data_IF_794639914651
#
_entry.id   IF_794639914651
#
_cell.length_a   1.000
_cell.length_b   1.000
_cell.length_c   1.000
_cell.angle_alpha   90.00
_cell.angle_beta   90.00
_cell.angle_gamma   90.00
#
_symmetry.space_group_name_H-M   'P 1'
#
loop_
_entity.id
_entity.type
_entity.pdbx_description
1 polymer ?
#
# COMPACT_ATOMS: atom_id res chain seq x y z
N UNK A 1 47.60 -30.19 32.87
CA UNK A 1 45.82 -30.82 32.97
C UNK A 1 44.85 -29.20 33.24
N UNK A 2 44.04 -29.19 31.98
CA UNK A 2 43.71 -28.26 32.01
C UNK A 2 41.56 -28.59 32.54
N UNK A 3 41.16 -27.84 33.11
CA UNK A 3 39.94 -27.66 33.45
C UNK A 3 39.05 -27.51 32.43
N UNK A 4 38.10 -29.04 32.14
CA UNK A 4 37.04 -29.07 31.33
C UNK A 4 35.82 -28.40 31.41
N UNK A 5 35.37 -27.08 30.92
CA UNK A 5 34.41 -26.74 31.12
C UNK A 5 33.09 -27.21 30.49
N UNK A 6 32.12 -27.41 31.61
CA UNK A 6 30.75 -28.14 31.61
C UNK A 6 29.16 -27.52 31.20
N UNK A 7 28.82 -28.00 30.15
CA UNK A 7 27.22 -27.06 29.55
C UNK A 7 26.40 -26.43 30.53
N UNK A 8 26.65 -27.03 32.24
CA UNK A 8 26.08 -26.29 32.97
C UNK A 8 26.66 -24.91 33.49
N UNK A 9 27.54 -24.42 33.49
CA UNK A 9 28.01 -23.16 34.10
C UNK A 9 28.23 -22.32 33.04
N UNK A 10 27.90 -22.46 31.29
CA UNK A 10 27.22 -21.08 30.85
C UNK A 10 26.48 -20.97 30.59
N UNK A 11 25.60 -22.08 31.50
CA UNK A 11 23.83 -21.65 32.11
C UNK A 11 23.65 -20.73 33.11
N UNK A 12 24.11 -20.51 33.77
CA UNK A 12 24.41 -19.97 35.02
C UNK A 12 25.06 -18.65 35.19
N UNK A 13 25.52 -17.88 34.11
CA UNK A 13 26.16 -16.32 34.05
C UNK A 13 25.70 -15.78 33.15
N UNK A 14 24.47 -15.93 31.88
CA UNK A 14 23.49 -15.25 31.49
C UNK A 14 21.97 -14.65 32.33
N UNK A 15 22.42 -13.88 33.55
CA UNK A 15 21.57 -13.02 34.27
C UNK A 15 22.35 -11.58 34.08
N UNK A 16 21.53 -10.56 32.91
CA UNK A 16 21.36 -9.16 33.18
C UNK A 16 23.15 -9.10 33.19
N UNK A 17 23.33 -8.58 31.35
CA UNK A 17 24.66 -7.62 31.59
C UNK A 17 25.03 -7.50 29.75
N UNK A 18 25.10 -6.74 29.26
CA UNK A 18 25.41 -6.37 27.90
C UNK A 18 24.83 -7.25 26.35
N UNK A 19 23.56 -7.27 25.78
CA UNK A 19 23.24 -7.72 24.27
C UNK A 19 24.17 -6.89 23.36
N UNK A 20 25.19 -5.99 23.10
CA UNK A 20 25.73 -5.37 22.11
C UNK A 20 26.90 -5.61 21.24
N UNK A 21 27.11 -6.31 22.33
CA UNK A 21 28.84 -6.98 21.76
C UNK A 21 29.38 -8.65 21.49
N UNK A 22 29.00 -9.57 22.32
CA UNK A 22 28.93 -10.86 21.93
C UNK A 22 28.57 -11.59 21.04
N UNK A 23 27.13 -11.21 20.29
CA UNK A 23 26.34 -12.40 19.67
C UNK A 23 26.61 -12.48 17.81
N UNK A 24 27.95 -10.97 17.62
CA UNK A 24 28.41 -11.01 16.46
C UNK A 24 29.30 -12.54 15.62
N UNK A 25 29.99 -12.90 16.77
CA UNK A 25 31.38 -13.84 16.44
C UNK A 25 31.01 -16.10 16.99
N UNK A 26 29.91 -16.14 16.88
CA UNK A 26 29.87 -17.62 17.24
C UNK A 26 28.76 -17.75 15.46
N UNK A 27 28.89 -18.79 15.25
CA UNK A 27 27.93 -19.37 14.39
C UNK A 27 26.38 -19.74 14.67
N UNK A 28 25.80 -18.92 14.05
CA UNK A 28 24.19 -19.30 14.92
C UNK A 28 23.79 -20.28 15.02
N UNK A 29 24.10 -21.23 14.56
CA UNK A 29 23.30 -22.97 14.48
C UNK A 29 23.71 -23.63 16.16
N UNK A 30 24.91 -22.65 16.71
CA UNK A 30 24.77 -22.84 18.37
C UNK A 30 23.85 -21.94 18.82
N UNK A 31 22.81 -21.26 18.31
CA UNK A 31 22.23 -20.79 19.52
C UNK A 31 20.62 -21.36 19.78
N UNK A 32 20.26 -21.51 20.98
CA UNK A 32 18.85 -22.73 20.62
C UNK A 32 17.64 -21.72 19.74
N UNK A 33 16.91 -22.39 19.10
CA UNK A 33 15.73 -21.86 17.90
C UNK A 33 15.05 -20.60 18.59
N UNK A 34 14.49 -20.80 19.91
CA UNK A 34 13.60 -18.91 20.29
C UNK A 34 14.50 -18.25 20.63
N UNK A 35 15.56 -18.22 20.68
CA UNK A 35 17.12 -16.98 20.89
C UNK A 35 16.86 -16.49 19.26
N UNK A 36 17.10 -17.90 18.55
CA UNK A 36 17.13 -17.24 16.77
C UNK A 36 15.76 -16.43 16.51
N UNK A 37 14.98 -17.08 16.70
CA UNK A 37 13.69 -16.75 16.67
C UNK A 37 13.54 -15.11 16.71
N UNK A 38 13.98 -14.78 18.57
CA UNK A 38 14.17 -13.48 18.82
C UNK A 38 14.85 -12.86 18.06
N UNK A 39 15.76 -12.89 17.06
CA UNK A 39 16.66 -12.20 16.50
C UNK A 39 16.14 -11.79 15.02
N UNK A 40 15.19 -12.48 14.57
CA UNK A 40 14.71 -12.15 13.25
C UNK A 40 13.88 -10.60 13.84
N UNK A 41 14.09 -10.01 12.48
CA UNK A 41 13.41 -8.52 12.47
C UNK A 41 13.80 -7.52 13.42
N UNK A 42 14.95 -7.58 13.86
CA UNK A 42 15.82 -6.61 14.42
C UNK A 42 16.90 -5.39 13.66
N UNK A 43 16.95 -6.48 12.44
CA UNK A 43 17.60 -5.52 11.20
C UNK A 43 16.68 -4.28 10.48
N UNK A 44 17.36 -2.85 11.04
CA UNK A 44 17.18 -1.80 10.43
C UNK A 44 17.13 -1.76 8.84
N UNK A 45 16.09 -1.79 8.17
CA UNK A 45 15.70 -1.32 6.94
C UNK A 45 15.84 -0.33 6.54
N UNK A 46 16.22 0.33 4.91
CA UNK A 46 16.68 1.71 4.70
C UNK A 46 14.70 2.36 4.67
N UNK A 47 14.85 3.81 4.87
CA UNK A 47 13.50 4.16 4.22
C UNK A 47 12.74 4.43 2.86
N UNK A 48 11.63 3.87 2.56
CA UNK A 48 11.33 4.24 1.29
C UNK A 48 10.42 5.15 0.84
N UNK A 49 10.35 5.88 2.12
CA UNK A 49 9.08 6.82 2.10
C UNK A 49 9.33 8.25 1.47
N UNK A 50 8.97 8.15 -0.19
CA UNK A 50 8.96 9.08 -1.09
C UNK A 50 8.34 10.18 -1.31
N UNK A 51 6.63 9.73 -0.76
CA UNK A 51 5.34 10.77 -0.41
C UNK A 51 6.19 12.84 -0.63
N UNK A 52 5.85 13.22 -1.50
CA UNK A 52 5.85 14.35 -1.09
C UNK A 52 5.08 15.29 0.80
N UNK A 53 5.74 16.19 1.37
CA UNK A 53 4.80 17.10 2.18
C UNK A 53 3.42 17.22 1.54
N UNK A 54 2.26 17.37 2.20
CA UNK A 54 0.85 17.69 1.22
C UNK A 54 0.91 19.41 1.91
N UNK A 55 0.09 19.16 0.49
CA UNK A 55 0.26 21.14 -0.09
C UNK A 55 -0.34 21.61 1.32
N UNK A 56 0.02 22.74 2.02
CA UNK A 56 -1.05 23.52 3.00
C UNK A 56 -2.53 23.84 2.44
N UNK A 57 -2.24 24.01 1.26
CA UNK A 57 -3.57 24.80 0.72
C UNK A 57 -4.46 23.85 0.72
N UNK A 58 -3.94 21.92 0.31
CA UNK A 58 -5.13 20.92 0.51
C UNK A 58 -5.29 20.42 2.31
N UNK A 59 -4.92 20.93 3.12
CA UNK A 59 -5.36 20.62 4.72
C UNK A 59 -6.43 21.77 4.59
N UNK A 60 -6.36 23.29 4.36
CA UNK A 60 -6.71 24.47 4.54
C UNK A 60 -8.34 24.33 3.77
N UNK A 61 -8.49 24.18 2.38
CA UNK A 61 -9.43 23.65 1.29
C UNK A 61 -10.32 22.56 2.02
N UNK A 62 -9.77 21.49 2.31
CA UNK A 62 -10.38 20.35 2.99
C UNK A 62 -10.92 20.54 4.21
N UNK A 63 -10.73 21.40 5.25
CA UNK A 63 -11.14 21.47 6.31
C UNK A 63 -12.12 22.69 6.17
N UNK A 64 -11.80 23.94 5.15
CA UNK A 64 -13.28 24.92 4.98
C UNK A 64 -14.48 23.95 4.44
N UNK A 65 -14.32 22.39 3.49
CA UNK A 65 -15.18 22.05 2.93
C UNK A 65 -15.71 20.96 4.26
N UNK A 66 -14.93 20.63 5.19
CA UNK A 66 -14.73 19.55 6.17
C UNK A 66 -16.63 19.90 6.96
N UNK A 67 -16.06 21.31 7.25
CA UNK A 67 -16.98 22.20 8.31
C UNK A 67 -18.20 22.42 7.93
N UNK A 68 -18.48 22.50 6.25
CA UNK A 68 -19.69 22.83 5.43
C UNK A 68 -20.38 21.23 5.70
N UNK A 69 -19.61 20.02 5.90
CA UNK A 69 -20.23 18.61 5.88
C UNK A 69 -20.49 18.55 6.66
N UNK A 70 -20.10 18.77 8.10
CA UNK A 70 -20.48 18.44 9.18
C UNK A 70 -21.73 18.90 9.40
N UNK A 71 -21.48 20.93 9.35
CA UNK A 71 -22.82 21.23 9.36
C UNK A 71 -24.13 20.37 8.99
N UNK A 72 -24.24 19.86 7.34
CA UNK A 72 -24.77 19.34 7.01
C UNK A 72 -25.37 18.11 7.65
N UNK A 73 -24.50 17.17 8.22
CA UNK A 73 -24.96 16.25 9.32
C UNK A 73 -25.50 16.78 10.29
N UNK A 74 -25.04 17.59 10.91
CA UNK A 74 -25.74 18.00 12.09
C UNK A 74 -27.25 18.46 11.96
N UNK A 75 -27.79 19.00 10.97
CA UNK A 75 -28.56 19.32 10.19
C UNK A 75 -29.40 17.77 9.90
N UNK A 76 -29.04 17.18 9.45
CA UNK A 76 -29.57 16.15 9.17
C UNK A 76 -30.23 14.70 10.44
N UNK A 77 -28.92 15.19 11.53
CA UNK A 77 -29.16 14.71 12.68
C UNK A 77 -30.18 15.21 13.65
N UNK A 78 -30.18 16.79 13.41
CA UNK A 78 -31.45 17.44 14.23
C UNK A 78 -32.79 16.83 14.48
N UNK A 79 -33.05 16.63 15.41
CA UNK A 79 -34.70 16.20 16.24
C UNK A 79 -34.52 14.36 15.98
N UNK A 80 -34.21 13.94 15.28
CA UNK A 80 -33.54 12.51 15.57
C UNK A 80 -33.75 11.80 16.79
N UNK A 81 -34.41 10.71 17.52
CA UNK A 81 -33.79 10.42 18.56
C UNK A 81 -32.76 9.28 18.13
N UNK A 82 -31.43 9.02 18.72
CA UNK A 82 -30.86 7.85 18.38
C UNK A 82 -30.86 6.86 19.11
N UNK A 83 -31.73 6.93 20.46
CA UNK A 83 -31.70 5.61 20.97
C UNK A 83 -33.22 5.10 20.88
N UNK A 84 -33.55 4.88 19.87
CA UNK A 84 -34.62 4.47 19.24
C UNK A 84 -34.18 3.06 18.37
N UNK A 85 -35.03 1.82 19.10
CA UNK A 85 -34.93 0.49 18.25
C UNK A 85 -35.30 0.44 17.10
N UNK A 86 -35.71 0.69 16.49
CA UNK A 86 -35.87 1.10 15.20
C UNK A 86 -35.39 1.87 13.94
N UNK A 87 -34.48 2.08 14.57
CA UNK A 87 -33.22 2.64 13.55
C UNK A 87 -33.04 1.38 12.63
N UNK A 88 -32.76 1.77 10.79
CA UNK A 88 -32.24 1.05 10.35
C UNK A 88 -30.91 0.67 10.55
N UNK A 89 -30.05 -0.31 10.33
CA UNK A 89 -28.89 -1.07 10.74
C UNK A 89 -27.94 -0.08 10.48
N UNK A 90 -28.26 0.21 8.87
CA UNK A 90 -27.34 0.98 7.89
C UNK A 90 -26.92 2.48 8.62
N UNK A 91 -28.02 3.43 9.74
CA UNK A 91 -28.01 4.52 10.13
C UNK A 91 -26.86 4.25 11.37
N UNK A 92 -26.93 3.36 11.97
CA UNK A 92 -26.97 3.27 14.23
C UNK A 92 -25.70 4.29 13.95
N UNK A 93 -24.57 3.83 12.76
CA UNK A 93 -23.40 4.40 13.51
C UNK A 93 -23.52 6.35 12.91
N UNK A 94 -24.49 6.70 12.30
CA UNK A 94 -24.13 7.89 11.98
C UNK A 94 -24.07 8.94 13.02
N UNK A 95 -24.38 8.92 13.69
CA UNK A 95 -24.19 9.78 15.12
C UNK A 95 -22.86 9.69 15.92
N UNK A 96 -22.26 8.63 15.94
CA UNK A 96 -21.20 8.23 16.33
C UNK A 96 -19.81 8.92 15.96
N UNK A 97 -19.99 8.13 14.43
CA UNK A 97 -19.47 8.62 13.54
C UNK A 97 -19.43 10.16 13.28
N UNK A 98 -20.51 10.90 13.44
CA UNK A 98 -20.40 12.59 13.27
C UNK A 98 -19.59 13.13 14.44
N UNK A 99 -19.70 12.51 15.87
CA UNK A 99 -18.71 13.16 16.77
C UNK A 99 -17.50 12.54 16.53
N UNK A 100 -16.99 11.32 16.01
CA UNK A 100 -15.63 11.25 15.24
C UNK A 100 -15.22 12.29 14.98
N UNK A 101 -15.96 12.74 13.77
CA UNK A 101 -15.34 13.60 12.93
C UNK A 101 -15.69 14.68 13.14
N UNK A 102 -16.39 15.85 14.12
CA UNK A 102 -16.24 16.48 14.64
C UNK A 102 -14.72 16.74 15.95
N UNK A 103 -14.85 15.83 16.21
CA UNK A 103 -13.67 15.63 17.21
C UNK A 103 -12.34 16.24 16.52
N UNK A 104 -12.28 15.23 15.36
CA UNK A 104 -11.17 14.91 14.24
C UNK A 104 -11.10 16.68 13.80
N UNK A 105 -12.11 17.34 13.16
CA UNK A 105 -11.77 18.31 12.96
C UNK A 105 -11.54 19.68 13.52
N UNK A 106 -12.00 19.34 15.02
CA UNK A 106 -11.03 20.40 16.13
C UNK A 106 -9.75 20.10 16.35
N UNK A 107 -9.29 19.14 16.28
CA UNK A 107 -7.57 18.17 16.27
C UNK A 107 -7.19 18.61 15.37
N UNK A 108 -8.04 18.75 13.97
CA UNK A 108 -6.93 19.12 13.02
C UNK A 108 -6.76 20.74 12.60
N UNK A 109 -7.61 21.16 13.05
CA UNK A 109 -7.82 22.77 12.69
C UNK A 109 -6.40 23.29 13.84
N UNK A 110 -5.92 22.50 15.19
CA UNK A 110 -4.57 22.91 15.79
C UNK A 110 -3.35 21.90 15.46
N UNK A 111 -3.38 21.37 14.20
CA UNK A 111 -2.60 20.20 14.02
C UNK A 111 -1.56 21.14 12.51
N UNK A 112 -0.50 20.82 12.73
CA UNK A 112 0.45 21.44 11.66
C UNK A 112 -0.40 20.28 10.15
N UNK A 113 0.23 20.87 9.04
CA UNK A 113 -0.24 20.55 7.64
C UNK A 113 1.11 19.47 7.37
N UNK A 114 0.84 18.06 7.82
CA UNK A 114 1.57 16.87 7.82
C UNK A 114 0.73 15.56 7.03
N UNK A 115 1.74 14.94 6.52
CA UNK A 115 0.88 13.39 6.15
C UNK A 115 0.24 12.93 7.06
N UNK A 116 -0.25 13.13 8.10
CA UNK A 116 -0.76 12.60 9.46
C UNK A 116 -2.16 13.21 9.32
N UNK A 117 -1.67 14.71 9.00
CA UNK A 117 -2.87 15.98 8.92
C UNK A 117 -3.90 15.08 7.88
N UNK A 118 -3.78 14.67 7.02
CA UNK A 118 -4.06 14.55 5.22
C UNK A 118 -4.72 13.62 5.53
N UNK A 119 -4.14 12.40 5.95
CA UNK A 119 -4.72 11.03 6.81
C UNK A 119 -5.96 11.60 7.17
N UNK A 120 -5.82 11.50 8.41
CA UNK A 120 -7.09 12.45 9.27
C UNK A 120 -8.18 13.02 8.97
N UNK A 121 -7.75 14.14 8.20
CA UNK A 121 -8.88 14.74 7.48
C UNK A 121 -9.22 13.87 6.30
N UNK A 122 -8.97 12.72 5.60
CA UNK A 122 -9.62 12.34 4.71
C UNK A 122 -10.63 11.16 5.71
N UNK A 123 -10.37 10.59 6.58
CA UNK A 123 -10.82 9.84 7.79
C UNK A 123 -12.24 10.52 7.94
N UNK A 124 -11.60 12.20 8.88
CA UNK A 124 -13.02 13.02 9.06
C UNK A 124 -14.05 13.09 7.91
N UNK A 125 -13.38 13.05 6.60
CA UNK A 125 -14.61 13.54 5.28
C UNK A 125 -15.31 12.56 5.29
N UNK A 126 -14.97 11.05 5.40
CA UNK A 126 -15.41 9.99 5.32
C UNK A 126 -16.22 9.22 6.45
N UNK A 127 -16.13 10.08 7.47
CA UNK A 127 -16.85 9.74 8.97
C UNK A 127 -18.36 10.91 8.29
N UNK A 128 -18.23 11.71 8.25
CA UNK A 128 -19.07 13.20 7.75
C UNK A 128 -19.81 12.32 6.76
N UNK A 129 -19.32 12.19 5.96
CA UNK A 129 -20.04 11.63 4.51
C UNK A 129 -21.16 10.36 4.94
N UNK A 130 -20.42 9.15 5.48
CA UNK A 130 -20.94 8.12 6.15
C UNK A 130 -22.64 8.82 7.29
N UNK A 131 -22.23 9.65 8.34
CA UNK A 131 -23.00 10.42 9.05
C UNK A 131 -24.51 10.95 8.22
N UNK A 132 -24.02 11.76 7.20
CA UNK A 132 -24.70 12.71 6.03
C UNK A 132 -25.60 11.30 5.32
N UNK A 133 -25.29 10.23 4.78
CA UNK A 133 -25.89 9.21 4.22
C UNK A 133 -26.96 8.50 5.30
N UNK A 134 -26.12 8.33 6.14
CA UNK A 134 -27.06 7.55 7.53
C UNK A 134 -28.51 8.31 7.71
N UNK A 135 -28.00 9.55 7.72
CA UNK A 135 -29.01 10.76 8.19
C UNK A 135 -30.08 10.98 7.07
N UNK A 136 -29.82 10.34 5.98
CA UNK A 136 -30.75 10.65 4.87
C UNK A 136 -31.45 9.12 4.63
N UNK A 137 -30.83 8.18 5.37
CA UNK A 137 -31.57 6.93 5.46
C UNK A 137 -32.70 7.01 6.09
N UNK A 138 -32.39 7.97 7.22
CA UNK A 138 -33.45 7.87 8.58
C UNK A 138 -34.04 8.80 8.51
N UNK A 139 -34.10 9.81 6.90
CA UNK A 139 -35.29 10.48 7.00
C UNK A 139 -36.08 10.45 5.82
N UNK A 140 -36.16 9.24 5.49
CA UNK A 140 -36.13 8.70 3.96
C UNK A 140 -35.55 9.23 2.83
N UNK A 141 -35.02 10.19 2.67
CA UNK A 141 -34.26 10.85 1.69
C UNK A 141 -33.09 10.48 0.89
N UNK A 142 -33.46 9.56 0.90
CA UNK A 142 -32.74 8.51 -0.25
C UNK A 142 -32.63 8.91 -1.83
N UNK A 143 -31.32 9.30 -2.54
CA UNK A 143 -31.31 9.61 -3.59
C UNK A 143 -30.14 8.71 -4.47
N UNK A 144 -30.68 7.41 -4.89
CA UNK A 144 -30.07 6.76 -5.59
C UNK A 144 -29.57 7.54 -6.64
N UNK A 145 -29.59 8.17 -7.16
CA UNK A 145 -29.80 8.49 -9.15
C UNK A 145 -28.70 10.13 -8.51
N UNK A 146 -28.98 10.49 -7.79
CA UNK A 146 -28.12 11.61 -7.08
C UNK A 146 -26.63 11.02 -6.78
N UNK A 147 -26.68 9.83 -6.30
CA UNK A 147 -25.13 9.34 -5.92
C UNK A 147 -24.57 8.38 -7.12
N UNK A 148 -25.51 8.48 -8.46
CA UNK A 148 -24.70 7.61 -8.92
C UNK A 148 -24.08 9.45 -9.61
N UNK A 149 -25.06 10.00 -10.44
CA UNK A 149 -24.41 11.41 -10.99
C UNK A 149 -23.76 12.24 -10.28
N UNK A 150 -23.37 12.18 -8.93
CA UNK A 150 -22.11 12.50 -8.08
C UNK A 150 -20.98 12.06 -8.49
N UNK A 151 -21.15 10.89 -8.34
CA UNK A 151 -20.17 9.81 -8.78
C UNK A 151 -19.48 10.16 -10.13
N UNK A 152 -20.26 10.39 -10.93
CA UNK A 152 -19.98 10.95 -12.53
C UNK A 152 -19.15 12.20 -12.71
N UNK A 153 -19.69 13.19 -11.63
CA UNK A 153 -19.11 14.44 -11.41
C UNK A 153 -17.93 14.71 -10.99
N UNK A 154 -17.68 13.46 -10.07
CA UNK A 154 -16.07 13.42 -9.58
C UNK A 154 -15.82 12.62 -10.19
N UNK A 155 -15.68 11.68 -11.29
CA UNK A 155 -14.99 11.19 -12.24
C UNK A 155 -14.64 12.20 -13.49
N UNK A 156 -15.40 13.08 -13.92
CA UNK A 156 -15.08 14.06 -14.73
C UNK A 156 -14.32 15.14 -14.29
N UNK A 157 -14.42 15.08 -13.60
CA UNK A 157 -13.15 16.04 -12.69
C UNK A 157 -12.16 15.45 -12.43
N UNK A 158 -11.70 14.37 -12.22
CA UNK A 158 -10.54 13.61 -12.03
C UNK A 158 -9.77 13.17 -14.21
N UNK A 159 -11.42 13.21 -14.71
CA UNK A 159 -10.51 13.16 -16.10
C UNK A 159 -10.50 14.87 -16.54
N UNK A 160 -10.92 15.98 -16.22
CA UNK A 160 -10.69 17.24 -16.30
C UNK A 160 -8.67 17.66 -16.04
N UNK A 161 -8.94 17.28 -14.59
CA UNK A 161 -7.18 17.47 -13.83
C UNK A 161 -6.49 16.45 -14.31
N UNK A 162 -6.09 14.93 -15.24
CA UNK A 162 -5.88 14.37 -15.70
C UNK A 162 -5.22 15.29 -17.00
N UNK A 163 -6.17 16.10 -17.99
CA UNK A 163 -6.26 16.33 -19.12
C UNK A 163 -5.17 17.78 -18.62
N UNK A 164 -4.99 17.85 -17.37
CA UNK A 164 -4.16 19.34 -16.98
C UNK A 164 -1.84 18.54 -16.61
N UNK A 165 -2.36 17.58 -16.30
CA UNK A 165 -1.17 16.88 -15.52
C UNK A 165 -0.62 17.19 -16.86
N UNK A 166 0.50 17.76 -17.28
CA UNK A 166 2.45 17.46 -18.02
C UNK A 166 3.05 16.60 -17.29
N UNK A 167 3.46 15.42 -18.25
CA UNK A 167 4.79 14.89 -17.57
C UNK A 167 6.00 15.34 -18.12
N UNK A 168 6.30 16.17 -17.74
CA UNK A 168 7.65 16.74 -17.68
C UNK A 168 8.67 16.81 -16.60
N UNK A 169 10.02 17.29 -16.71
CA UNK A 169 10.88 17.55 -15.68
C UNK A 169 12.38 17.66 -16.17
N UNK A 170 13.04 18.20 -15.21
CA UNK A 170 14.50 18.22 -15.63
C UNK A 170 15.17 17.02 -15.31
N UNK A 171 15.09 16.14 -14.20
CA UNK A 171 15.17 15.13 -13.49
C UNK A 171 14.37 13.86 -13.43
N UNK A 172 14.56 12.80 -14.91
CA UNK A 172 13.30 11.76 -14.24
C UNK A 172 13.84 11.17 -12.80
N UNK A 173 14.96 11.32 -12.23
CA UNK A 173 14.93 10.01 -11.14
C UNK A 173 14.37 10.89 -10.24
N UNK A 174 13.50 12.13 -10.12
CA UNK A 174 13.09 12.63 -8.74
C UNK A 174 11.50 13.47 -9.45
N UNK A 175 11.47 13.90 -10.76
CA UNK A 175 10.04 14.52 -11.22
C UNK A 175 9.17 13.15 -10.95
N UNK A 176 9.50 12.18 -11.94
CA UNK A 176 8.57 11.42 -12.15
C UNK A 176 7.56 10.57 -10.46
N UNK A 177 9.14 10.68 -9.64
CA UNK A 177 8.41 10.25 -8.24
C UNK A 177 7.30 10.90 -7.78
N UNK A 178 7.62 12.35 -7.77
CA UNK A 178 6.88 13.94 -7.22
C UNK A 178 5.40 13.38 -8.75
N UNK A 179 5.36 13.02 -9.92
CA UNK A 179 3.93 13.11 -11.01
C UNK A 179 3.33 11.79 -10.43
N UNK A 180 3.84 10.94 -9.74
CA UNK A 180 3.95 9.44 -9.43
C UNK A 180 2.43 9.51 -8.33
N UNK A 181 3.49 10.69 -7.17
CA UNK A 181 2.26 10.78 -6.18
C UNK A 181 1.25 11.67 -6.54
N UNK A 182 1.31 12.45 -7.27
CA UNK A 182 0.10 13.15 -7.96
C UNK A 182 -1.18 12.61 -8.25
N UNK A 183 -0.48 11.68 -9.36
CA UNK A 183 -1.29 10.70 -9.95
C UNK A 183 -2.22 9.22 -8.91
N UNK A 184 -1.12 9.27 -8.01
CA UNK A 184 -1.69 8.13 -6.57
C UNK A 184 -3.28 8.49 -6.21
N UNK A 185 -3.54 9.90 -5.76
CA UNK A 185 -4.81 9.87 -5.19
C UNK A 185 -5.51 10.34 -6.13
N UNK A 186 -5.45 10.80 -7.25
CA UNK A 186 -6.77 10.09 -8.39
C UNK A 186 -7.28 8.89 -9.15
N UNK A 187 -6.23 8.17 -8.56
CA UNK A 187 -6.86 6.38 -8.27
C UNK A 187 -7.70 6.05 -7.45
N UNK A 188 -7.01 6.73 -6.11
CA UNK A 188 -7.94 6.36 -5.05
C UNK A 188 -9.19 7.12 -5.21
N UNK A 189 -9.30 8.27 -5.85
CA UNK A 189 -10.98 9.34 -6.08
C UNK A 189 -11.63 8.71 -7.12
N UNK A 190 -10.74 8.06 -7.81
CA UNK A 190 -11.62 7.11 -8.48
C UNK A 190 -12.15 5.91 -8.24
N UNK A 191 -11.33 5.19 -7.28
CA UNK A 191 -12.32 3.76 -6.58
C UNK A 191 -13.57 4.64 -5.96
N UNK A 192 -13.20 5.21 -5.14
CA UNK A 192 -14.37 6.35 -3.99
C UNK A 192 -15.52 6.95 -5.02
N UNK A 193 -15.32 6.99 -6.24
CA UNK A 193 -16.63 7.74 -7.28
C UNK A 193 -16.99 6.98 -7.64
N UNK A 194 -17.17 5.49 -6.94
CA UNK A 194 -18.31 4.36 -7.17
C UNK A 194 -18.85 3.86 -6.05
N UNK A 195 -20.13 2.80 -6.06
CA UNK A 195 -21.10 2.53 -5.22
C UNK A 195 -20.12 2.12 -3.93
N UNK A 196 -20.29 2.67 -2.42
CA UNK A 196 -19.58 2.16 -2.13
C UNK A 196 -18.14 2.04 -1.91
N UNK A 197 -17.46 2.57 -2.40
CA UNK A 197 -15.99 2.81 -2.96
C UNK A 197 -15.44 1.70 -3.42
N UNK A 198 -16.12 1.09 -4.44
CA UNK A 198 -15.25 -0.65 -5.00
C UNK A 198 -16.05 -0.03 -6.16
N UNK A 199 -14.36 -0.39 -7.29
CA UNK A 199 -14.22 -0.27 -8.64
C UNK A 199 -14.46 -2.22 -8.85
N UNK A 200 -16.36 -2.42 -9.78
CA UNK A 200 -16.00 -4.06 -9.80
C UNK A 200 -16.16 -4.02 -11.06
N UNK A 201 -15.54 -3.45 -12.28
CA UNK A 201 -15.91 -3.10 -13.71
C UNK A 201 -16.72 -2.51 -14.11
N UNK A 202 -17.10 -1.47 -13.38
CA UNK A 202 -18.29 -0.80 -14.19
C UNK A 202 -18.98 0.28 -13.35
N UNK A 203 -19.91 0.69 -13.61
CA UNK A 203 -20.63 2.11 -12.81
C UNK A 203 -21.87 1.12 -12.44
N UNK A 204 -22.26 1.01 -11.05
CA UNK A 204 -23.18 0.72 -10.40
C UNK A 204 -24.70 1.50 -10.88
N UNK A 205 -26.09 0.57 -11.21
CA UNK A 205 -27.08 1.95 -11.94
C UNK A 205 -27.94 1.72 -10.61
N UNK A 206 -28.40 3.11 -10.42
CA UNK A 206 -29.44 3.36 -9.15
C UNK A 206 -30.18 2.42 -8.74
N UNK A 207 -30.98 1.41 -9.58
CA UNK A 207 -31.49 0.52 -9.07
C UNK A 207 -30.60 -1.06 -8.54
N UNK A 208 -29.44 -0.85 -8.56
CA UNK A 208 -28.47 -1.76 -7.65
C UNK A 208 -27.87 -1.12 -6.23
N UNK A 209 -28.56 0.17 -5.91
CA UNK A 209 -28.49 0.45 -4.16
C UNK A 209 -29.53 -0.09 -3.33
N UNK A 210 -28.99 0.06 -2.13
CA UNK A 210 -29.70 -0.33 -0.94
C UNK A 210 -29.53 0.61 -0.35
N UNK A 211 -30.64 0.59 0.94
CA UNK A 211 -30.63 1.46 2.16
C UNK A 211 -28.89 1.64 2.79
N UNK A 212 -28.44 0.22 2.84
CA UNK A 212 -27.35 0.13 3.50
C UNK A 212 -25.91 0.75 2.49
N UNK A 213 -25.99 0.73 0.88
CA UNK A 213 -24.96 1.20 0.06
C UNK A 213 -24.75 2.80 0.59
N UNK A 214 -25.73 3.44 1.07
CA UNK A 214 -26.21 4.97 1.07
C UNK A 214 -24.71 5.02 1.73
N UNK A 215 -24.74 5.45 3.00
CA UNK A 215 -23.61 5.94 4.11
C UNK A 215 -22.59 5.32 3.20
N UNK A 216 -22.13 4.26 3.14
CA UNK A 216 -20.84 3.95 2.46
C UNK A 216 -20.60 5.11 1.28
N UNK A 217 -21.14 4.85 0.46
CA UNK A 217 -21.39 5.51 -0.84
C UNK A 217 -21.00 7.37 -0.39
N UNK A 218 -21.53 7.76 0.34
CA UNK A 218 -20.85 8.93 0.97
C UNK A 218 -19.78 9.02 1.25
N UNK A 219 -19.17 8.49 2.03
CA UNK A 219 -18.48 7.99 2.91
C UNK A 219 -17.25 8.14 1.98
N UNK A 220 -17.27 7.27 0.82
CA UNK A 220 -16.58 7.46 -0.35
C UNK A 220 -16.40 8.57 -1.13
N UNK A 221 -17.73 9.30 -1.63
CA UNK A 221 -17.65 10.21 -2.41
C UNK A 221 -17.03 11.43 -1.45
N UNK A 222 -16.77 11.34 -0.48
CA UNK A 222 -16.31 12.63 0.36
C UNK A 222 -14.83 12.46 0.45
N UNK A 223 -14.57 11.50 0.84
CA UNK A 223 -12.90 11.00 0.68
C UNK A 223 -11.99 11.42 -0.84
N UNK A 224 -12.92 10.72 -1.96
CA UNK A 224 -12.76 11.27 -3.32
C UNK A 224 -12.42 12.57 -3.69
N UNK A 225 -13.34 13.40 -2.94
CA UNK A 225 -13.12 14.90 -3.09
C UNK A 225 -12.00 15.55 -2.83
N UNK A 226 -11.67 15.00 -1.47
CA UNK A 226 -10.09 15.07 -0.88
C UNK A 226 -8.74 14.81 -1.70
N UNK A 227 -8.84 13.31 -1.92
CA UNK A 227 -8.06 12.75 -3.08
C UNK A 227 -7.80 13.86 -4.61
N UNK A 228 -9.44 14.43 -5.19
CA UNK A 228 -8.68 15.21 -6.56
C UNK A 228 -8.28 16.40 -5.32
N UNK A 229 -8.80 16.98 -4.50
CA UNK A 229 -8.14 18.22 -3.97
C UNK A 229 -6.63 18.27 -3.85
N UNK A 230 -5.76 16.97 -3.05
CA UNK A 230 -4.52 16.58 -2.60
C UNK A 230 -4.19 17.28 -4.45
N UNK A 231 -4.44 16.08 -4.88
CA UNK A 231 -3.65 16.11 -6.66
C UNK A 231 -3.94 17.56 -7.54
N UNK A 232 -4.94 17.89 -7.29
CA UNK A 232 -4.76 19.31 -7.64
C UNK A 232 -3.67 20.32 -7.21
N UNK A 233 -3.64 20.52 -5.81
CA UNK A 233 -2.75 21.40 -5.07
C UNK A 233 -1.36 20.69 -5.15
N UNK A 234 -1.26 19.59 -5.18
CA UNK A 234 -0.17 18.77 -5.29
C UNK A 234 0.95 19.58 -7.17
N UNK A 235 -0.11 19.32 -8.26
CA UNK A 235 0.19 19.20 -9.17
C UNK A 235 0.59 21.17 -9.17
N UNK A 236 -0.58 21.56 -9.04
CA UNK A 236 -0.13 23.10 -8.46
C UNK A 236 1.24 23.57 -8.22
N UNK A 237 1.68 23.24 -7.23
CA UNK A 237 3.11 23.07 -6.75
C UNK A 237 4.53 22.83 -7.02
N UNK A 238 3.92 21.28 -8.21
CA UNK A 238 4.92 20.97 -8.39
C UNK A 238 5.31 21.98 -9.67
N UNK A 239 4.24 22.35 -10.52
CA UNK A 239 4.14 23.36 -11.75
C UNK A 239 4.88 24.53 -11.59
N UNK A 240 4.46 25.40 -10.12
CA UNK A 240 4.95 26.89 -9.65
C UNK A 240 6.74 26.28 -9.18
N UNK A 241 6.78 25.01 -9.26
CA UNK A 241 8.23 24.74 -8.36
C UNK A 241 9.28 24.34 -9.30
N UNK A 242 8.91 24.75 -10.77
CA UNK A 242 9.81 24.72 -11.87
C UNK A 242 9.58 23.42 -12.14
N UNK A 243 8.48 22.67 -12.06
CA UNK A 243 7.93 21.17 -12.63
C UNK A 243 7.68 21.18 -14.33
N UNK A 244 7.44 23.21 -14.93
CA UNK A 244 7.53 22.92 -15.57
C UNK A 244 8.59 22.88 -17.12
N UNK A 245 9.83 23.47 -16.46
CA UNK A 245 11.11 23.41 -16.72
C UNK A 245 11.80 21.85 -17.04
N UNK A 246 11.93 21.66 -18.48
CA UNK A 246 12.34 20.36 -18.56
C UNK A 246 11.62 20.12 -20.19
N UNK A 247 12.33 18.54 -20.61
CA UNK A 247 11.90 18.01 -21.35
C UNK A 247 10.52 16.85 -21.13
N UNK A 248 9.79 16.48 -21.91
CA UNK A 248 8.70 15.70 -21.90
C UNK A 248 9.20 14.07 -21.37
N UNK A 249 8.38 13.47 -20.85
CA UNK A 249 8.24 12.09 -20.74
C UNK A 249 6.91 10.71 -21.92
N UNK A 250 6.50 11.65 -22.07
CA UNK A 250 5.31 11.37 -22.56
C UNK A 250 5.75 10.10 -23.45
N UNK A 251 6.33 10.06 -24.70
CA UNK A 251 7.29 9.09 -25.35
C UNK A 251 7.88 7.92 -24.58
N UNK A 252 8.92 8.19 -23.75
CA UNK A 252 9.45 7.36 -23.02
C UNK A 252 8.37 6.72 -22.05
N UNK A 253 7.56 7.16 -21.14
CA UNK A 253 6.58 6.42 -20.63
C UNK A 253 5.77 4.81 -21.38
N UNK A 254 5.11 5.79 -22.50
CA UNK A 254 4.48 4.82 -24.12
C UNK A 254 5.64 3.48 -23.85
N UNK A 255 6.51 4.03 -24.31
CA UNK A 255 7.60 2.93 -24.72
C UNK A 255 8.05 1.60 -23.25
N UNK A 256 7.78 2.78 -22.03
CA UNK A 256 8.39 1.78 -20.79
C UNK A 256 6.59 1.16 -20.69
N UNK A 257 5.88 1.99 -21.08
CA UNK A 257 4.44 0.98 -20.69
C UNK A 257 4.47 -0.19 -21.22
N UNK A 258 3.89 -0.23 -22.69
CA UNK A 258 4.01 -1.10 -23.49
C UNK A 258 5.55 -2.03 -23.50
N UNK A 259 6.61 -1.84 -22.97
CA UNK A 259 7.21 -2.95 -22.64
C UNK A 259 7.47 -3.68 -21.70
N UNK A 260 6.82 -3.20 -20.51
CA UNK A 260 6.29 -3.64 -19.17
C UNK A 260 5.03 -4.72 -19.13
N UNK A 261 4.07 -3.89 -19.94
CA UNK A 261 2.99 -4.59 -20.01
C UNK A 261 3.00 -5.94 -20.81
N UNK A 262 3.92 -6.21 -21.77
CA UNK A 262 4.56 -7.24 -22.91
C UNK A 262 4.88 -8.18 -22.09
N UNK A 263 5.99 -7.60 -21.25
CA UNK A 263 6.83 -8.76 -20.11
C UNK A 263 5.57 -8.89 -19.02
N UNK A 264 4.44 -8.30 -18.47
CA UNK A 264 3.33 -8.93 -17.30
C UNK A 264 3.09 -9.75 -18.58
N UNK A 265 2.07 -9.61 -19.56
CA UNK A 265 1.45 -10.44 -20.29
C UNK A 265 2.16 -11.67 -20.52
N UNK A 266 2.96 -11.81 -20.73
CA UNK A 266 4.28 -13.16 -21.70
C UNK A 266 4.49 -14.00 -20.31
N UNK A 267 4.52 -13.15 -18.99
CA UNK A 267 4.80 -14.33 -17.75
C UNK A 267 3.07 -14.50 -17.12
N UNK A 268 1.98 -14.16 -17.86
CA UNK A 268 0.94 -14.33 -16.94
C UNK A 268 0.24 -15.79 -16.90
N UNK A 269 0.36 -16.59 -15.98
CA UNK A 269 -0.29 -17.45 -15.71
C UNK A 269 -1.70 -17.72 -16.51
N UNK A 270 -2.28 -18.85 -16.65
CA UNK A 270 -3.71 -19.11 -16.89
C UNK A 270 -4.32 -19.38 -15.91
N UNK A 271 -5.75 -19.44 -15.90
CA UNK A 271 -6.52 -19.17 -14.41
C UNK A 271 -6.37 -21.19 -14.31
N UNK A 272 -6.34 -22.22 -15.28
CA UNK A 272 -5.71 -24.06 -14.99
C UNK A 272 -4.79 -23.64 -13.89
N UNK A 273 -3.85 -23.18 -14.58
CA UNK A 273 -2.24 -23.11 -13.92
C UNK A 273 -2.04 -22.28 -12.77
N UNK A 274 -3.28 -21.95 -12.61
CA UNK A 274 -2.98 -20.97 -11.44
C UNK A 274 -4.10 -21.63 -10.04
N UNK A 275 -5.42 -22.23 -10.50
CA UNK A 275 -5.61 -23.24 -10.11
C UNK A 275 -5.29 -24.60 -9.31
N UNK A 276 -4.31 -25.13 -10.08
CA UNK A 276 -3.59 -26.51 -10.22
C UNK A 276 -2.24 -25.80 -8.93
N UNK A 277 -1.52 -24.52 -8.89
CA UNK A 277 -0.58 -24.40 -7.77
C UNK A 277 -1.63 -24.15 -6.55
N UNK A 278 -2.55 -23.83 -6.82
CA UNK A 278 -3.43 -23.72 -5.49
C UNK A 278 -3.72 -24.83 -4.58
N UNK A 279 -4.49 -25.79 -5.33
CA UNK A 279 -4.58 -26.95 -5.07
C UNK A 279 -3.03 -27.67 -4.92
N UNK A 280 -2.04 -27.68 -5.23
CA UNK A 280 -1.48 -28.15 -5.01
C UNK A 280 0.17 -28.17 -3.99
N UNK A 281 -0.52 -26.69 -3.74
CA UNK A 281 0.54 -25.99 -2.33
C UNK A 281 -0.40 -25.91 -1.11
N UNK A 282 -1.34 -26.47 -0.89
CA UNK A 282 -2.08 -25.71 0.21
C UNK A 282 -1.98 -26.98 1.61
N UNK A 283 -0.60 -27.65 1.51
CA UNK A 283 -1.03 -28.58 2.85
C UNK A 283 0.69 -28.50 3.35
N UNK A 284 1.22 -28.21 4.91
CA UNK A 284 2.21 -28.20 5.23
C UNK A 284 3.20 -26.32 5.29
N UNK A 285 4.01 -26.96 6.20
CA UNK A 285 4.63 -25.43 5.68
C UNK A 285 5.14 -25.10 4.14
N UNK A 286 6.27 -26.57 3.64
CA UNK A 286 6.20 -26.38 2.43
C UNK A 286 5.36 -25.96 1.77
N UNK A 287 4.40 -26.41 1.19
CA UNK A 287 3.26 -26.13 0.41
C UNK A 287 3.22 -24.56 0.99
N UNK A 288 2.51 -23.71 1.85
CA UNK A 288 2.32 -22.52 2.36
C UNK A 288 3.78 -21.35 2.06
N UNK A 289 4.63 -21.65 2.29
CA UNK A 289 5.74 -20.60 2.16
C UNK A 289 5.64 -20.98 0.52
N UNK A 290 5.43 -21.70 -0.10
CA UNK A 290 5.57 -21.80 -1.92
C UNK A 290 3.98 -21.34 -2.40
N UNK A 291 3.40 -20.81 -1.88
CA UNK A 291 1.97 -20.52 -1.71
C UNK A 291 2.14 -19.17 -1.76
N UNK A 292 2.67 -18.50 -0.36
CA UNK A 292 3.09 -17.49 -0.03
C UNK A 292 4.18 -16.60 -1.25
N UNK A 293 5.45 -17.30 -1.58
CA UNK A 293 5.73 -16.73 -2.89
C UNK A 293 5.48 -16.43 -4.29
N UNK A 294 4.31 -17.26 -4.84
CA UNK A 294 3.57 -17.03 -5.40
C UNK A 294 2.53 -16.42 -5.33
N UNK A 295 1.71 -16.30 -4.54
CA UNK A 295 0.83 -14.67 -3.79
C UNK A 295 1.56 -13.55 -3.88
N UNK A 296 2.57 -13.49 -3.71
CA UNK A 296 3.52 -12.05 -3.38
C UNK A 296 4.67 -11.60 -4.89
N UNK A 297 4.03 -12.92 -5.90
CA UNK A 297 4.83 -12.83 -7.35
C UNK A 297 3.46 -12.25 -8.13
N UNK A 298 2.15 -12.83 -8.10
CA UNK A 298 1.31 -12.81 -9.35
C UNK A 298 -0.03 -12.40 -8.64
N UNK A 299 -0.20 -12.48 -7.26
CA UNK A 299 -1.55 -12.06 -6.55
C UNK A 299 -1.70 -10.75 -6.76
N UNK A 300 -1.04 -10.00 -6.80
CA UNK A 300 -1.28 -8.29 -7.31
C UNK A 300 -1.14 -7.95 -8.90
N UNK A 301 -0.74 -8.57 -10.09
CA UNK A 301 -1.71 -8.48 -11.32
C UNK A 301 -2.98 -8.49 -11.31
N UNK A 302 -3.69 -9.13 -10.98
CA UNK A 302 -5.19 -9.18 -11.12
C UNK A 302 -5.94 -7.71 -11.33
N UNK A 303 -5.07 -6.57 -10.54
CA UNK A 303 -6.03 -5.04 -10.93
C UNK A 303 -5.48 -4.69 -12.26
N UNK A 304 -4.55 -4.79 -12.80
CA UNK A 304 -3.88 -4.20 -14.24
C UNK A 304 -5.01 -4.86 -15.47
N UNK A 305 -5.87 -4.14 -15.59
CA UNK A 305 -6.67 -4.21 -17.02
C UNK A 305 -7.21 -2.96 -17.70
N UNK A 306 -6.80 -2.60 -18.95
CA UNK A 306 -7.41 -1.70 -19.37
C UNK A 306 -8.37 -0.97 -19.51
N UNK A 307 -8.87 0.19 -18.88
CA UNK A 307 -10.56 0.06 -18.34
C UNK A 307 -10.58 0.25 -17.15
N UNK A 308 -9.24 0.00 -16.29
CA UNK A 308 -9.64 -0.09 -14.36
C UNK A 308 -9.53 0.95 -13.91
N UNK A 309 -9.46 1.10 -12.50
CA UNK A 309 -9.40 2.38 -12.22
C UNK A 309 -8.11 3.53 -12.20
N UNK A 310 -7.50 2.94 -13.25
CA UNK A 310 -6.08 3.84 -13.78
C UNK A 310 -6.32 4.46 -14.66
N UNK A 311 -7.35 4.24 -15.64
CA UNK A 311 -7.97 5.15 -16.85
C UNK A 311 -6.97 6.39 -17.36
N UNK A 312 -6.07 6.48 -17.90
CA UNK A 312 -5.56 7.62 -18.24
C UNK A 312 -4.38 8.13 -17.30
N UNK A 313 -4.04 7.57 -16.13
CA UNK A 313 -2.99 8.09 -15.35
C UNK A 313 -1.60 7.22 -15.92
N UNK A 314 -1.01 7.55 -16.66
CA UNK A 314 -0.02 7.09 -17.72
C UNK A 314 1.04 6.46 -16.51
N UNK A 315 1.55 7.73 -16.13
CA UNK A 315 2.75 7.21 -14.89
C UNK A 315 2.46 6.39 -14.05
N UNK A 316 1.25 6.13 -12.92
CA UNK A 316 1.17 5.45 -12.16
C UNK A 316 0.77 4.37 -12.69
N UNK A 317 0.42 3.99 -13.70
CA UNK A 317 0.40 2.26 -14.42
C UNK A 317 1.88 1.92 -14.91
N UNK A 318 2.39 2.65 -15.36
CA UNK A 318 3.98 2.36 -15.80
C UNK A 318 4.98 2.41 -14.96
N UNK A 319 4.82 2.88 -13.42
CA UNK A 319 5.10 2.58 -12.13
C UNK A 319 4.74 1.27 -11.56
N UNK A 320 3.19 1.23 -11.78
CA UNK A 320 2.81 -0.07 -11.43
C UNK A 320 2.80 -1.74 -12.60
N UNK A 321 3.38 -1.22 -13.03
CA UNK A 321 4.06 -2.65 -14.52
C UNK A 321 5.59 -3.03 -13.94
N UNK A 322 6.12 -1.57 -13.74
CA UNK A 322 7.05 -1.96 -13.71
C UNK A 322 7.61 -2.89 -11.86
N UNK A 323 6.92 -2.44 -11.23
CA UNK A 323 7.19 -3.34 -10.03
C UNK A 323 6.51 -4.73 -10.12
N UNK A 324 5.45 -4.81 -11.43
CA UNK A 324 4.88 -6.21 -10.70
C UNK A 324 5.55 -6.93 -11.72
N UNK A 325 6.86 -6.29 -13.03
CA UNK A 325 7.99 -6.95 -13.68
C UNK A 325 9.06 -7.26 -12.41
N UNK A 326 8.80 -6.57 -11.66
CA UNK A 326 9.64 -7.08 -10.34
C UNK A 326 9.64 -8.23 -9.68
N UNK A 327 8.17 -8.31 -9.24
CA UNK A 327 7.47 -9.43 -9.05
C UNK A 327 7.49 -10.97 -9.66
N UNK A 328 7.11 -10.52 -10.94
CA UNK A 328 7.44 -11.25 -12.00
C UNK A 328 8.55 -11.91 -12.45
N UNK A 329 9.91 -11.21 -12.02
CA UNK A 329 11.22 -11.89 -12.36
C UNK A 329 11.84 -12.12 -11.05
N UNK A 330 11.42 -11.87 -10.08
CA UNK A 330 11.26 -12.60 -8.57
C UNK A 330 11.13 -14.13 -8.27
N UNK A 331 10.09 -14.60 -9.00
CA UNK A 331 9.30 -15.60 -9.04
C UNK A 331 10.07 -17.09 -9.23
N UNK A 332 10.87 -16.84 -10.48
CA UNK A 332 11.66 -18.01 -10.73
C UNK A 332 12.96 -18.08 -10.02
N UNK A 333 13.43 -16.95 -9.22
CA UNK A 333 14.33 -16.71 -9.24
C UNK A 333 14.23 -17.32 -7.15
N UNK A 334 13.30 -17.10 -6.66
CA UNK A 334 12.96 -17.19 -5.60
C UNK A 334 12.61 -18.95 -5.43
N UNK A 335 12.03 -19.31 -6.39
CA UNK A 335 11.47 -20.78 -6.76
C UNK A 335 12.79 -21.57 -6.43
N UNK A 336 13.98 -21.42 -7.15
CA UNK A 336 14.90 -21.88 -7.84
C UNK A 336 15.51 -21.55 -6.21
N UNK A 337 15.85 -20.58 -5.24
CA UNK A 337 16.34 -20.66 -4.25
C UNK A 337 15.87 -20.90 -2.93
N UNK A 338 14.99 -21.84 -3.18
CA UNK A 338 14.13 -22.34 -1.88
C UNK A 338 14.96 -23.73 -1.59
N UNK A 339 15.62 -23.89 -0.22
CA UNK A 339 15.95 -24.53 0.30
C UNK A 339 15.52 -25.73 1.13
N UNK A 340 14.38 -25.89 1.56
CA UNK A 340 14.05 -26.77 2.10
C UNK A 340 12.85 -27.60 1.51
N UNK A 341 12.54 -28.85 1.57
CA UNK A 341 11.72 -29.96 1.34
C UNK A 341 10.62 -30.11 1.90
N UNK A 342 9.22 -31.03 1.11
CA UNK A 342 8.18 -31.49 1.78
C UNK A 342 8.30 -32.11 3.11
N UNK A 343 7.30 -31.74 4.00
CA UNK A 343 8.16 -32.72 5.77
C UNK A 343 9.22 -32.05 6.59
N UNK A 344 9.72 -31.23 5.79
CA UNK A 344 10.68 -30.73 6.87
C UNK A 344 10.66 -28.97 7.63
N UNK A 345 11.54 -29.38 8.69
CA UNK A 345 11.16 -28.02 9.33
C UNK A 345 11.84 -27.39 9.72
N UNK A 346 11.25 -25.79 8.94
CA UNK A 346 12.12 -24.34 8.95
C UNK A 346 13.08 -24.28 9.88
N UNK A 347 14.38 -24.32 9.75
CA UNK A 347 15.38 -23.79 10.45
C UNK A 347 15.40 -22.55 10.97
N UNK A 348 15.44 -21.71 12.03
CA UNK A 348 15.36 -20.52 11.87
C UNK A 348 17.02 -19.73 11.87
N UNK A 349 17.76 -20.49 11.97
CA UNK A 349 19.44 -20.06 11.02
C UNK A 349 19.12 -19.78 9.81
N UNK A 350 18.09 -20.82 9.06
CA UNK A 350 17.85 -19.93 7.71
C UNK A 350 17.11 -18.89 7.18
N UNK A 351 16.00 -18.69 7.90
CA UNK A 351 15.11 -17.40 8.33
C UNK A 351 16.21 -16.22 8.22
N UNK A 352 17.07 -16.22 9.48
CA UNK A 352 17.44 -15.41 9.52
C UNK A 352 18.83 -14.64 9.04
N UNK A 353 19.50 -15.70 7.72
CA UNK A 353 20.60 -15.59 6.97
C UNK A 353 19.76 -14.84 5.95
N UNK A 354 18.47 -15.67 5.41
CA UNK A 354 18.23 -14.66 4.61
C UNK A 354 17.44 -13.38 4.52
N UNK A 355 16.98 -13.03 5.95
CA UNK A 355 16.72 -11.48 6.64
C UNK A 355 18.04 -10.70 5.80
N UNK A 356 19.21 -11.53 6.58
CA UNK A 356 20.73 -10.79 6.56
C UNK A 356 20.67 -10.30 4.80
N UNK A 357 20.62 -11.38 4.28
CA UNK A 357 20.93 -10.99 2.79
C UNK A 357 19.59 -9.97 2.43
N UNK A 358 18.66 -10.06 2.62
CA UNK A 358 18.07 -9.01 1.95
C UNK A 358 17.79 -7.77 2.29
N UNK A 359 18.24 -8.05 3.84
CA UNK A 359 18.46 -6.38 4.71
C UNK A 359 19.58 -5.52 3.97
N UNK A 360 20.56 -6.36 4.11
CA UNK A 360 22.49 -5.99 3.32
C UNK A 360 21.85 -5.41 1.79
N UNK A 361 21.27 -6.51 1.07
CA UNK A 361 20.77 -5.88 -0.53
C UNK A 361 20.37 -4.38 -0.25
N UNK A 362 19.06 -4.33 0.54
CA UNK A 362 18.43 -3.24 0.24
C UNK A 362 18.80 -2.15 0.86
N UNK A 363 19.71 -2.08 1.78
CA UNK A 363 20.44 -1.02 1.97
C UNK A 363 21.63 -0.54 1.07
N UNK A 364 22.47 -1.50 0.61
CA UNK A 364 22.92 -1.05 -0.58
C UNK A 364 22.89 -0.55 -1.84
N UNK A 365 21.84 -1.10 -2.47
CA UNK A 365 21.03 -0.83 -3.21
C UNK A 365 20.49 0.67 -3.03
N UNK A 366 19.46 0.94 -1.92
CA UNK A 366 19.29 2.28 -1.57
C UNK A 366 20.34 3.43 -1.16
N UNK A 367 21.06 3.45 -1.04
CA UNK A 367 22.45 3.90 -0.85
C UNK A 367 23.30 3.88 -2.36
N UNK A 368 23.05 3.10 -2.83
CA UNK A 368 23.99 3.35 -4.39
C UNK A 368 22.98 4.12 -5.44
N UNK A 369 21.90 3.95 -5.48
CA UNK A 369 20.68 5.11 -6.70
C UNK A 369 19.91 5.88 -5.81
N UNK A 370 20.06 6.25 -4.62
CA UNK A 370 19.59 7.07 -3.65
C UNK A 370 18.82 8.42 -4.09
N UNK A 371 17.70 8.18 -4.87
CA UNK A 371 16.77 8.71 -5.61
C UNK A 371 14.97 8.26 -5.41
N UNK A 372 14.31 9.41 -5.27
CA UNK A 372 12.93 9.31 -4.84
C UNK A 372 12.33 7.81 -5.82
N UNK A 373 12.60 7.83 -7.20
CA UNK A 373 12.15 7.19 -8.14
C UNK A 373 12.64 5.83 -8.11
N UNK A 374 13.66 5.37 -7.69
CA UNK A 374 14.38 4.46 -7.40
C UNK A 374 13.87 3.61 -5.74
N UNK A 375 13.60 4.22 -5.05
CA UNK A 375 13.22 3.87 -3.49
C UNK A 375 11.21 4.02 -3.62
N UNK A 376 10.75 4.49 -4.87
CA UNK A 376 9.48 4.06 -5.33
C UNK A 376 9.63 2.37 -5.83
N UNK A 377 9.88 2.43 -6.75
CA UNK A 377 10.43 0.74 -7.31
C UNK A 377 10.48 -0.13 -6.23
N UNK A 378 11.15 -0.08 -5.24
CA UNK A 378 11.62 -1.19 -3.90
C UNK A 378 10.48 -1.21 -2.90
N UNK A 379 10.33 -0.17 -2.69
CA UNK A 379 9.12 0.08 -1.47
C UNK A 379 7.85 -1.05 -1.32
N UNK A 380 7.88 -1.90 -2.57
CA UNK A 380 6.79 -3.22 -2.02
C UNK A 380 7.69 -4.19 -1.54
N UNK A 381 8.70 -4.45 -2.09
CA UNK A 381 10.07 -5.47 -1.24
C UNK A 381 10.58 -5.05 -0.37
N UNK A 382 10.56 -3.62 0.07
CA UNK A 382 11.40 -3.48 1.37
C UNK A 382 10.10 -3.60 2.60
N UNK A 383 9.02 -3.58 2.14
CA UNK A 383 7.14 -4.14 2.71
C UNK A 383 7.77 -5.43 3.08
N UNK A 384 7.65 -6.10 2.50
CA UNK A 384 7.91 -7.74 2.29
C UNK A 384 8.53 -8.09 3.51
N UNK A 385 9.70 -7.21 3.23
CA UNK A 385 10.52 -7.79 4.25
C UNK A 385 10.12 -7.13 5.75
N UNK A 386 9.87 -5.82 6.00
CA UNK A 386 9.18 -5.05 7.17
C UNK A 386 7.69 -6.12 7.80
N UNK A 387 7.18 -6.62 6.93
CA UNK A 387 6.14 -7.58 7.35
C UNK A 387 6.56 -8.91 7.56
N UNK A 388 8.05 -9.57 6.93
CA UNK A 388 8.43 -10.67 7.60
C UNK A 388 9.35 -10.52 9.05
N UNK A 389 9.09 -8.86 9.41
CA UNK A 389 9.49 -9.12 11.04
C UNK A 389 8.09 -8.99 11.72
N UNK A 390 7.40 -9.33 11.60
CA UNK A 390 6.08 -8.61 12.57
C UNK A 390 6.08 -10.74 12.72
N UNK A 391 5.75 -10.63 14.21
CA UNK A 391 6.66 -11.87 14.90
C UNK A 391 6.00 -13.37 14.85
N UNK A 392 6.47 -14.05 14.97
CA UNK A 392 6.25 -15.22 14.73
C UNK A 392 5.48 -15.21 15.74
N UNK A 393 4.04 -15.88 15.42
CA UNK A 393 2.65 -16.37 16.69
C UNK A 393 3.30 -17.59 17.36
N UNK A 394 2.78 -17.62 18.63
CA UNK A 394 3.83 -18.64 19.63
C UNK A 394 2.90 -20.01 19.47
N UNK A 395 1.94 -20.22 18.50
CA UNK A 395 0.78 -21.13 18.17
C UNK A 395 1.06 -22.10 17.07
N UNK A 396 2.00 -21.55 16.10
CA UNK A 396 2.63 -21.93 15.14
C UNK A 396 3.71 -21.48 14.56
N UNK A 397 4.79 -22.00 15.13
CA UNK A 397 6.18 -21.29 14.90
C UNK A 397 7.00 -21.74 13.66
N UNK A 398 6.24 -22.90 13.39
CA UNK A 398 6.82 -23.54 11.89
C UNK A 398 6.18 -22.96 10.41
N UNK A 399 4.67 -23.06 10.93
CA UNK A 399 3.97 -21.84 9.68
C UNK A 399 4.90 -20.50 9.27
N UNK A 400 4.43 -19.92 10.93
CA UNK A 400 5.23 -18.47 11.12
C UNK A 400 6.60 -18.27 10.32
N UNK A 401 7.53 -19.18 10.74
CA UNK A 401 8.98 -19.09 9.73
C UNK A 401 9.15 -19.26 8.36
N UNK A 402 8.03 -20.26 7.72
CA UNK A 402 7.80 -20.45 6.33
C UNK A 402 7.31 -19.14 5.81
N UNK A 403 6.52 -17.87 6.70
CA UNK A 403 5.95 -16.88 6.27
C UNK A 403 6.77 -16.35 6.02
N UNK A 404 7.94 -15.69 7.12
CA UNK A 404 9.20 -15.26 7.01
C UNK A 404 9.64 -15.18 6.33
N UNK A 405 10.18 -16.56 6.23
CA UNK A 405 11.30 -16.75 5.02
C UNK A 405 10.62 -16.19 3.62
N UNK A 406 9.46 -16.76 3.15
CA UNK A 406 9.05 -16.56 1.62
C UNK A 406 9.14 -14.96 1.82
N UNK A 407 8.80 -14.19 2.58
CA UNK A 407 8.71 -12.70 2.65
C UNK A 407 10.66 -12.19 2.86
N UNK A 408 11.16 -12.45 3.62
CA UNK A 408 12.91 -12.32 3.33
C UNK A 408 13.09 -13.14 1.66
N UNK A 409 12.74 -13.57 1.56
CA UNK A 409 13.24 -14.69 0.14
C UNK A 409 12.69 -13.51 -1.16
N UNK A 410 11.38 -13.30 -1.12
CA UNK A 410 10.70 -12.70 -2.28
C UNK A 410 11.27 -11.22 -2.46
N UNK A 411 11.09 -10.96 -1.16
CA UNK A 411 11.99 -9.03 -1.34
C UNK A 411 13.70 -9.15 -1.83
N UNK A 412 14.00 -10.15 -1.37
CA UNK A 412 15.58 -9.77 -1.67
C UNK A 412 15.53 -10.32 -3.01
N UNK A 413 14.80 -11.25 -3.41
CA UNK A 413 14.94 -11.62 -4.85
C UNK A 413 14.00 -10.62 -5.73
N UNK A 414 13.10 -9.56 -5.66
CA UNK A 414 12.82 -8.22 -6.57
C UNK A 414 13.80 -7.37 -6.00
N UNK A 415 14.56 -7.91 -5.22
CA UNK A 415 15.90 -6.07 -4.95
C UNK A 415 17.00 -6.52 -5.48
N UNK A 416 16.92 -7.73 -6.29
CA UNK A 416 17.94 -8.15 -7.41
C UNK A 416 17.73 -7.53 -8.91
N UNK A 417 16.72 -7.49 -9.17
CA UNK A 417 16.25 -6.89 -10.43
C UNK A 417 16.27 -5.54 -10.42
N UNK A 418 16.08 -5.18 -9.28
CA UNK A 418 15.73 -3.10 -9.23
C UNK A 418 16.39 -2.59 -9.81
N UNK A 419 17.79 -2.81 -9.78
CA UNK A 419 18.57 -1.93 -10.73
C UNK A 419 18.44 -1.67 -12.13
N UNK A 420 18.24 -2.74 -12.67
CA UNK A 420 17.81 -3.09 -14.19
C UNK A 420 16.78 -2.58 -14.53
N UNK A 421 15.54 -2.82 -13.91
CA UNK A 421 14.39 -2.07 -13.99
C UNK A 421 14.41 -0.37 -14.02
N UNK A 422 15.03 0.07 -12.56
CA UNK A 422 15.41 1.47 -12.57
C UNK A 422 16.25 2.05 -13.73
N UNK A 423 16.97 1.58 -14.16
CA UNK A 423 17.91 1.87 -15.20
C UNK A 423 17.23 1.80 -16.73
N UNK A 424 16.64 0.86 -16.93
CA UNK A 424 15.84 0.52 -17.96
C UNK A 424 14.46 2.09 -18.16
N UNK A 425 14.00 2.11 -17.10
CA UNK A 425 12.86 3.45 -16.69
C UNK A 425 13.84 4.66 -17.22
N UNK A 426 15.14 4.71 -16.63
CA UNK A 426 15.48 6.23 -16.56
C UNK A 426 16.08 6.28 -18.00
N UNK A 427 16.88 4.83 -19.07
CA UNK A 427 17.21 5.76 -20.42
C UNK A 427 15.91 5.46 -21.36
N UNK A 428 14.87 5.41 -21.10
CA UNK A 428 13.62 6.08 -21.40
C UNK A 428 13.50 7.35 -21.55
N UNK A 429 13.72 7.73 -20.19
CA UNK A 429 12.95 9.25 -19.43
C UNK A 429 13.86 10.06 -19.95
N UNK A 430 14.85 9.75 -20.57
CA UNK A 430 16.13 10.68 -20.73
C UNK A 430 16.28 10.90 -22.15
#
# INVERSE_FOLDING_TARGET
>A
MVPELTRRRLLGGVAVTGVGGGVAMAPRTWYPNPVVDRMIGYRRLPDTDTQPAPPESTIREGLESLERHLEEAETLWKGVDTDRDDLPDAARMGPTLLGDATDRYQELRESNPDRRALANLRVAHGYAGYAIGAGRVVRGETDAQGLVDRGEEIRSEIAALRETIEYRGENPATDVATLYWIERPLHFARLNSHRSGMYMGGVAPAEAYQDYDIPRTWEAHLQADVHVLESRHAYREYESGGGEDGDTFDSGLETLFERFDEEVEATRQSDEERKELREALAEGAYGHARYQCWQFTHGSLETVSDGGPTGGLDLLQTVRHARNVLKLRAYPDAVERFVFDEGERIDPALVYREEKRAATRARELVEAHDTPLFRLLVDDAIRLLRVGDHGLPDDDRARARADAYAYYLVGHTQLRHASDVYETMLAALE
#
